data_IF_815253218992
#
_entry.id   IF_815253218992
#
_cell.length_a   1.000
_cell.length_b   1.000
_cell.length_c   1.000
_cell.angle_alpha   90.00
_cell.angle_beta   90.00
_cell.angle_gamma   90.00
#
_symmetry.space_group_name_H-M   'P 1'
#
loop_
_entity.id
_entity.type
_entity.pdbx_description
1 polymer ?
#
# COMPACT_ATOMS: atom_id res chain seq x y z
N UNK A 1 1.32 44.57 -8.68
CA UNK A 1 2.18 43.84 -8.88
C UNK A 1 2.99 42.72 -8.53
N UNK A 2 3.69 42.26 -7.43
CA UNK A 2 4.16 41.33 -6.88
C UNK A 2 3.09 40.14 -7.17
N UNK A 3 2.22 40.16 -7.36
CA UNK A 3 0.93 39.39 -7.51
C UNK A 3 1.57 38.18 -8.46
N UNK A 4 2.12 38.43 -9.81
CA UNK A 4 2.43 37.54 -11.08
C UNK A 4 3.40 36.18 -9.73
N UNK A 5 4.31 36.85 -9.28
CA UNK A 5 5.26 35.57 -9.01
C UNK A 5 4.32 34.98 -7.10
N UNK A 6 3.67 35.82 -6.64
CA UNK A 6 2.90 35.46 -5.42
C UNK A 6 1.88 34.71 -6.08
N UNK A 7 1.09 34.69 -7.31
CA UNK A 7 0.25 34.05 -7.60
C UNK A 7 0.80 32.52 -8.24
N UNK A 8 1.50 32.44 -8.66
CA UNK A 8 2.34 31.73 -9.47
C UNK A 8 2.64 30.77 -8.57
N UNK A 9 3.69 31.54 -7.51
CA UNK A 9 3.99 30.22 -5.82
C UNK A 9 2.60 29.50 -5.51
N UNK A 10 1.36 30.17 -5.49
CA UNK A 10 0.22 30.15 -4.69
C UNK A 10 0.04 28.70 -5.38
N UNK A 11 -0.33 28.76 -6.33
CA UNK A 11 -0.87 27.93 -7.80
C UNK A 11 0.35 26.50 -7.51
N UNK A 12 1.26 27.02 -7.37
CA UNK A 12 2.17 25.41 -7.51
C UNK A 12 2.45 24.97 -5.83
N UNK A 13 1.77 25.49 -4.87
CA UNK A 13 1.78 24.75 -4.02
C UNK A 13 0.13 24.85 -3.44
N UNK A 14 -0.80 24.94 -4.12
CA UNK A 14 -2.43 24.25 -4.39
C UNK A 14 -2.42 23.07 -4.68
N UNK A 15 -1.65 22.94 -6.27
CA UNK A 15 -1.33 21.66 -6.84
C UNK A 15 -0.75 20.67 -5.61
N UNK A 16 0.13 21.13 -5.66
CA UNK A 16 1.10 20.08 -4.46
C UNK A 16 0.05 19.56 -3.10
N UNK A 17 -0.41 20.69 -2.99
CA UNK A 17 -1.77 20.14 -2.00
C UNK A 17 -2.70 19.66 -2.14
N UNK A 18 -3.40 19.66 -3.36
CA UNK A 18 -3.81 18.50 -3.54
C UNK A 18 -3.75 17.31 -4.24
N UNK A 19 -2.84 17.05 -4.55
CA UNK A 19 -2.19 16.18 -5.22
C UNK A 19 -1.56 14.94 -3.81
N UNK A 20 -1.58 15.50 -2.69
CA UNK A 20 -1.26 15.00 -1.56
C UNK A 20 -2.45 14.19 -0.56
N UNK A 21 -3.33 15.43 -0.71
CA UNK A 21 -5.02 14.80 -0.27
C UNK A 21 -5.34 13.20 -1.51
N UNK A 22 -5.53 14.01 -2.62
CA UNK A 22 -5.83 13.00 -3.71
C UNK A 22 -4.97 11.48 -3.20
N UNK A 23 -3.89 11.12 -3.01
CA UNK A 23 -3.18 10.47 -2.60
C UNK A 23 -2.98 9.84 -1.28
N UNK A 24 -3.49 10.49 -0.73
CA UNK A 24 -3.97 10.32 0.80
C UNK A 24 -5.50 9.33 1.24
N UNK A 25 -6.41 9.97 0.20
CA UNK A 25 -7.55 9.63 -0.29
C UNK A 25 -7.96 8.05 -0.76
N UNK A 26 -6.69 7.98 -1.92
CA UNK A 26 -6.29 6.90 -2.54
C UNK A 26 -5.81 5.51 -1.75
N UNK A 27 -5.15 6.02 -0.38
CA UNK A 27 -4.18 5.19 0.46
C UNK A 27 -5.46 4.34 0.83
N UNK A 28 -6.13 5.55 1.57
CA UNK A 28 -7.22 5.06 2.32
C UNK A 28 -8.05 3.90 2.12
N UNK A 29 -8.50 4.47 1.01
CA UNK A 29 -9.39 3.14 -0.19
C UNK A 29 -8.43 1.59 -0.10
N UNK A 30 -7.15 2.06 -0.40
CA UNK A 30 -6.80 0.44 -0.71
C UNK A 30 -6.31 0.17 0.73
N UNK A 31 -6.24 0.66 1.87
CA UNK A 31 -6.28 0.32 3.37
C UNK A 31 -7.07 -0.79 3.14
N UNK A 32 -8.33 -0.16 3.07
CA UNK A 32 -9.58 -0.79 3.22
C UNK A 32 -9.73 -2.39 2.89
N UNK A 33 -8.71 -2.66 1.80
CA UNK A 33 -8.60 -4.17 1.41
C UNK A 33 -7.38 -4.37 1.70
N UNK A 34 -7.17 -4.40 2.83
CA UNK A 34 -5.32 -5.02 3.27
C UNK A 34 -5.80 -5.26 4.64
N UNK A 35 -5.49 -6.27 5.16
CA UNK A 35 -5.70 -6.63 6.61
C UNK A 35 -5.70 -5.13 8.01
N UNK A 36 -6.02 -5.66 8.81
CA UNK A 36 -6.08 -4.49 9.51
C UNK A 36 -5.34 -3.86 10.32
N UNK A 37 -4.28 -4.22 10.49
CA UNK A 37 -2.91 -4.09 11.36
C UNK A 37 -2.05 -3.07 10.26
N UNK A 38 -2.41 -3.03 8.78
CA UNK A 38 -1.89 -2.37 8.15
C UNK A 38 -2.07 -0.91 8.14
N UNK A 39 -3.49 -0.72 8.79
CA UNK A 39 -3.40 0.80 8.93
C UNK A 39 -2.12 1.50 9.54
N UNK A 40 -2.07 0.74 10.53
CA UNK A 40 -1.31 0.95 11.78
C UNK A 40 0.14 0.86 11.38
N UNK A 41 0.44 0.16 10.82
CA UNK A 41 1.76 -0.06 9.97
C UNK A 41 2.12 1.69 9.06
N UNK A 42 1.34 1.65 8.16
CA UNK A 42 1.03 3.17 7.18
C UNK A 42 1.22 4.35 7.95
N UNK A 43 0.35 4.41 9.14
CA UNK A 43 0.02 5.39 10.11
C UNK A 43 1.53 5.69 10.86
N UNK A 44 2.37 4.75 11.20
CA UNK A 44 3.77 4.59 11.70
C UNK A 44 4.61 5.48 10.80
N UNK A 45 4.54 4.70 9.31
CA UNK A 45 4.95 5.56 8.13
C UNK A 45 5.34 6.39 7.15
N UNK A 46 3.94 7.34 8.16
CA UNK A 46 3.25 8.39 7.40
C UNK A 46 4.97 9.69 7.55
N UNK A 47 5.11 9.85 8.79
CA UNK A 47 6.09 10.99 8.87
C UNK A 47 7.55 10.38 8.00
N UNK A 48 8.10 9.30 7.40
CA UNK A 48 9.16 8.51 7.11
C UNK A 48 9.11 8.64 5.64
N UNK A 49 7.78 8.93 5.17
CA UNK A 49 7.44 8.09 3.17
C UNK A 49 6.44 9.28 2.90
N UNK A 50 6.74 9.98 1.60
CA UNK A 50 5.48 10.29 0.98
C UNK A 50 4.46 9.56 0.91
N UNK A 51 3.21 10.00 0.63
CA UNK A 51 1.93 9.57 0.34
C UNK A 51 2.00 8.41 -1.00
N UNK A 52 2.56 9.10 -2.41
CA UNK A 52 3.05 8.23 -3.29
C UNK A 52 3.80 6.68 -3.22
N UNK A 53 4.45 6.66 -2.34
CA UNK A 53 5.58 6.22 -1.38
C UNK A 53 4.65 4.97 -0.44
N UNK A 54 3.68 5.53 0.13
CA UNK A 54 2.63 4.42 0.77
C UNK A 54 2.00 3.87 -0.27
N UNK A 55 1.50 4.47 -1.10
CA UNK A 55 0.38 3.82 -2.36
C UNK A 55 0.90 2.84 -2.84
N UNK A 56 1.63 3.20 -3.45
CA UNK A 56 3.03 2.09 -4.11
C UNK A 56 2.96 0.40 -3.13
N UNK A 57 4.18 1.01 -2.12
CA UNK A 57 3.77 0.01 -0.98
C UNK A 57 2.72 -0.67 -0.36
N UNK A 58 1.06 -0.32 -0.19
CA UNK A 58 0.25 -0.83 0.18
C UNK A 58 -0.34 -1.89 -1.14
N UNK A 59 -0.27 -1.17 -2.38
CA UNK A 59 -0.59 -2.02 -3.60
C UNK A 59 0.31 -3.32 -3.37
N UNK A 60 1.85 -3.35 -3.02
CA UNK A 60 2.23 -4.38 -3.29
C UNK A 60 1.80 -5.55 -2.38
N UNK A 61 2.02 -4.99 -0.98
CA UNK A 61 1.38 -5.42 0.22
C UNK A 61 0.20 -6.49 -0.13
N UNK A 62 -0.81 -5.54 -0.87
CA UNK A 62 -1.86 -6.20 -0.98
C UNK A 62 -1.65 -7.55 -2.00
N UNK A 63 -0.70 -7.09 -3.13
CA UNK A 63 -0.01 -8.76 -3.83
C UNK A 63 0.16 -9.76 -3.04
N UNK A 64 0.46 -9.35 -2.25
CA UNK A 64 1.54 -10.32 -1.56
C UNK A 64 0.65 -11.09 -0.66
N UNK A 65 -0.53 -10.91 -0.12
CA UNK A 65 -1.11 -11.07 0.88
C UNK A 65 -2.78 -11.85 -0.36
N UNK A 66 -2.49 -11.33 -1.66
CA UNK A 66 -3.72 -12.09 -2.55
C UNK A 66 -2.80 -13.25 -2.67
N UNK A 67 -1.77 -13.37 -2.51
CA UNK A 67 -0.80 -14.44 -3.48
C UNK A 67 -1.08 -15.49 -2.29
N UNK A 68 -1.17 -15.09 -0.92
CA UNK A 68 -0.70 -16.38 0.19
C UNK A 68 -2.18 -16.62 0.14
N UNK A 69 -3.87 -15.88 0.29
CA UNK A 69 -5.25 -16.88 0.26
C UNK A 69 -5.36 -17.47 -0.90
N UNK A 70 -4.48 -17.36 -2.20
CA UNK A 70 -4.67 -17.95 -3.56
C UNK A 70 -4.02 -19.29 -3.54
N UNK A 71 -2.82 -19.27 -3.00
CA UNK A 71 -1.57 -20.16 -3.25
C UNK A 71 -1.18 -21.21 -1.96
N UNK A 72 -1.50 -20.50 -0.67
CA UNK A 72 -0.99 -20.88 0.45
C UNK A 72 -1.74 -21.71 0.94
N UNK A 73 -1.42 -23.28 1.17
CA UNK A 73 -2.58 -23.87 2.23
C UNK A 73 -2.75 -23.39 3.94
N UNK A 74 -2.29 -22.49 3.81
CA UNK A 74 -2.42 -22.42 5.82
C UNK A 74 -3.53 -21.10 5.53
N UNK A 75 -3.56 -20.23 4.33
CA UNK A 75 -4.52 -19.22 4.52
C UNK A 75 -5.78 -19.10 3.79
N UNK A 76 -5.80 -20.35 2.83
CA UNK A 76 -6.79 -20.40 1.80
C UNK A 76 -7.72 -20.12 1.82
N UNK A 77 -8.11 -20.71 3.38
CA UNK A 77 -9.57 -20.37 3.57
C UNK A 77 -9.94 -18.80 4.51
N UNK A 78 -8.49 -17.99 4.73
CA UNK A 78 -8.45 -16.73 5.41
C UNK A 78 -9.32 -15.90 4.19
N UNK A 79 -9.95 -14.90 4.84
CA UNK A 79 -10.13 -13.46 4.38
C UNK A 79 -9.36 -13.14 4.67
N UNK A 80 -9.39 -11.37 3.62
CA UNK A 80 -7.83 -10.50 3.99
C UNK A 80 -8.21 -9.89 5.45
N UNK A 81 -9.19 -9.86 6.20
CA UNK A 81 -9.49 -9.17 7.00
C UNK A 81 -9.50 -9.97 8.22
N UNK A 82 -9.04 -11.31 8.16
CA UNK A 82 -9.18 -12.13 9.46
C UNK A 82 -7.21 -12.81 9.64
N UNK A 83 -6.45 -11.41 8.59
CA UNK A 83 -4.94 -11.44 8.77
C UNK A 83 -4.43 -10.94 10.30
N UNK A 84 -3.60 -11.49 10.93
CA UNK A 84 -2.98 -10.80 12.18
C UNK A 84 -1.59 -10.86 11.95
N UNK A 85 -0.81 -9.70 12.66
CA UNK A 85 0.37 -9.57 12.68
C UNK A 85 1.43 -10.77 13.08
N UNK A 86 0.85 -11.57 13.76
CA UNK A 86 1.08 -13.01 14.30
C UNK A 86 1.27 -13.93 13.31
N UNK A 87 0.67 -13.94 12.16
CA UNK A 87 0.47 -14.85 10.82
C UNK A 87 1.63 -14.57 10.35
N UNK A 88 2.26 -13.25 10.18
CA UNK A 88 3.64 -13.30 9.45
C UNK A 88 5.07 -13.71 10.12
N UNK A 89 4.62 -14.05 11.67
CA UNK A 89 5.36 -14.87 12.20
C UNK A 89 5.57 -16.54 11.43
N UNK A 90 4.76 -16.60 11.03
CA UNK A 90 4.75 -17.96 10.03
C UNK A 90 4.93 -18.12 9.27
N UNK A 91 5.39 -17.03 8.32
CA UNK A 91 5.84 -16.92 6.77
C UNK A 91 7.43 -17.40 6.87
N UNK A 92 7.85 -18.65 5.63
CA UNK A 92 8.87 -18.90 5.60
C UNK A 92 9.51 -19.12 4.52
N UNK A 93 10.54 -19.24 4.68
CA UNK A 93 11.83 -18.64 3.72
C UNK A 93 11.19 -18.99 1.97
N UNK A 94 10.79 -21.16 2.06
CA UNK A 94 10.22 -21.39 0.88
C UNK A 94 8.52 -20.37 0.63
N UNK A 95 7.81 -19.90 1.42
CA UNK A 95 6.88 -19.15 1.16
C UNK A 95 6.96 -18.03 0.05
N UNK A 96 8.11 -17.11 0.55
CA UNK A 96 8.96 -15.95 0.31
C UNK A 96 9.30 -16.76 -0.99
N UNK A 97 10.27 -17.79 -1.56
CA UNK A 97 10.60 -18.29 -2.57
C UNK A 97 9.49 -18.23 -3.67
N UNK A 98 8.33 -18.94 -3.23
CA UNK A 98 6.91 -19.32 -4.17
C UNK A 98 6.55 -17.85 -4.49
N UNK A 99 6.50 -17.00 -3.58
CA UNK A 99 5.79 -15.30 -4.03
C UNK A 99 7.10 -14.70 -5.01
N UNK A 100 8.08 -15.35 -5.11
CA UNK A 100 9.11 -14.47 -5.88
C UNK A 100 8.64 -14.83 -7.54
N UNK A 101 8.79 -16.25 -7.20
CA UNK A 101 8.20 -17.02 -8.80
C UNK A 101 7.33 -16.62 -9.27
N UNK A 102 5.82 -16.55 -8.35
CA UNK A 102 4.64 -15.72 -9.05
C UNK A 102 4.86 -14.56 -9.63
N UNK A 103 5.50 -13.68 -8.43
CA UNK A 103 5.67 -12.78 -9.50
C UNK A 103 6.37 -12.24 -10.75
N UNK A 104 6.94 -13.50 -11.48
CA UNK A 104 7.57 -13.47 -12.02
C UNK A 104 6.61 -13.81 -13.36
N UNK A 105 5.44 -14.13 -13.32
CA UNK A 105 4.75 -14.14 -14.20
C UNK A 105 3.58 -13.04 -13.86
N UNK A 106 3.37 -12.76 -12.44
CA UNK A 106 2.16 -12.03 -12.53
C UNK A 106 2.01 -10.39 -13.04
N UNK A 107 1.15 -10.17 -13.77
CA UNK A 107 0.60 -9.03 -14.07
C UNK A 107 -0.63 -7.89 -13.80
N UNK A 108 0.13 -6.99 -13.04
CA UNK A 108 -0.84 -5.88 -12.32
C UNK A 108 -1.71 -5.49 -13.18
N UNK A 109 -3.03 -5.58 -13.04
CA UNK A 109 -4.09 -4.91 -13.78
C UNK A 109 -4.70 -3.59 -13.73
N UNK A 110 -3.86 -2.89 -12.56
CA UNK A 110 -4.20 -1.48 -12.49
C UNK A 110 -3.32 -0.59 -12.43
#
# INVERSE_FOLDING_TARGET
>A
MADKTITKSTMTSDYYKQTQIDQTLRLREVLKTLPPFAKDYFRAMESKSSAKTRINSAYDIRVFFHFLLENNPIYKNYTMDQFRVQDLERIEPVDIEEYMEYLKVYKRED
#
